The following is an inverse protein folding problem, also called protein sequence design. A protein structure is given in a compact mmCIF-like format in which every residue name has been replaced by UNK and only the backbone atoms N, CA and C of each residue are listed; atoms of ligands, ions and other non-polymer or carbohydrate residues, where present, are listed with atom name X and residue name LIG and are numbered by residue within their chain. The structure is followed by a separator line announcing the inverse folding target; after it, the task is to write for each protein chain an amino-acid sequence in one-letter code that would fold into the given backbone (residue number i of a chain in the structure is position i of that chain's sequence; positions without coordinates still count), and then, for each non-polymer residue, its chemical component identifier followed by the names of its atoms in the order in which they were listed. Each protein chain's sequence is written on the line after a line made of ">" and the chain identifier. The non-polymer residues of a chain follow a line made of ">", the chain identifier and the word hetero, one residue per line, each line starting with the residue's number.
data_IF_497794484792
#
_entry.id   IF_497794484792
#
_cell.length_a   1.000
_cell.length_b   1.000
_cell.length_c   1.000
_cell.angle_alpha   90.00
_cell.angle_beta   90.00
_cell.angle_gamma   90.00
#
_symmetry.space_group_name_H-M   'P 1'
#
loop_
_entity.id
_entity.type
_entity.pdbx_description
1 polymer ?
#
# COMPACT_ATOMS: atom_id res chain seq x y z
N UNK A 1 -3.86 16.39 6.26
CA UNK A 1 -3.03 15.00 7.32
C UNK A 1 -1.97 15.06 7.87
N UNK A 2 -1.74 14.37 8.76
CA UNK A 2 -0.45 14.65 9.96
C UNK A 2 -0.14 12.91 10.22
N UNK A 3 1.02 12.18 9.53
CA UNK A 3 1.48 11.21 9.94
C UNK A 3 2.59 10.48 9.68
N UNK A 4 2.54 9.37 9.90
CA UNK A 4 4.15 8.53 9.84
C UNK A 4 4.11 7.70 8.97
N UNK A 5 5.25 7.92 8.50
CA UNK A 5 5.80 6.42 7.58
C UNK A 5 6.71 5.36 8.32
N UNK A 6 6.37 3.91 8.65
CA UNK A 6 6.96 2.97 9.17
C UNK A 6 7.82 2.28 8.40
N UNK A 7 9.24 2.81 8.71
CA UNK A 7 10.19 2.44 7.46
C UNK A 7 11.25 1.55 7.76
N UNK A 8 11.64 1.57 9.18
CA UNK A 8 12.70 0.72 9.52
C UNK A 8 12.23 -0.74 9.94
N UNK A 9 11.65 -1.68 9.65
CA UNK A 9 11.02 -2.76 10.15
C UNK A 9 11.91 -3.92 10.69
N UNK A 10 12.75 -4.28 9.97
CA UNK A 10 13.93 -5.50 9.41
C UNK A 10 14.72 -5.27 10.78
N UNK A 11 14.70 -4.27 11.36
CA UNK A 11 15.95 -3.90 12.75
C UNK A 11 14.87 -3.29 13.87
N UNK A 12 14.16 -2.84 13.69
CA UNK A 12 13.41 -2.69 14.99
C UNK A 12 12.11 -3.60 15.54
N UNK A 13 11.00 -2.57 14.62
CA UNK A 13 9.56 -3.00 14.70
C UNK A 13 9.10 -4.18 14.26
N UNK A 14 9.24 -4.76 13.26
CA UNK A 14 8.93 -6.03 12.71
C UNK A 14 9.34 -7.27 14.63
N UNK A 15 10.71 -7.37 14.52
CA UNK A 15 11.31 -8.12 15.62
C UNK A 15 10.40 -7.96 17.20
N UNK A 16 10.25 -6.80 17.37
CA UNK A 16 9.67 -6.02 18.35
C UNK A 16 8.04 -6.85 18.37
N UNK A 17 7.99 -6.40 17.76
CA UNK A 17 5.95 -6.58 17.34
C UNK A 17 5.72 -8.13 17.64
N UNK A 18 6.98 -8.92 16.65
CA UNK A 18 6.12 -10.23 16.80
C UNK A 18 6.79 -11.08 18.33
N UNK A 19 7.43 -10.37 19.10
CA UNK A 19 7.97 -10.89 20.42
C UNK A 19 7.24 -10.40 21.47
N UNK A 20 6.81 -9.05 21.39
CA UNK A 20 5.99 -8.36 22.28
C UNK A 20 4.62 -8.13 22.13
N UNK A 21 3.54 -8.25 21.21
CA UNK A 21 2.20 -7.87 21.11
C UNK A 21 1.76 -8.82 20.08
N UNK A 22 2.60 -8.94 18.73
CA UNK A 22 1.79 -9.79 18.16
C UNK A 22 2.59 -11.19 17.82
N UNK A 23 2.70 -12.37 19.13
CA UNK A 23 3.64 -13.29 19.16
C UNK A 23 3.09 -14.15 18.26
N UNK A 24 1.62 -14.52 18.26
CA UNK A 24 1.22 -15.44 17.66
C UNK A 24 1.37 -15.71 15.86
N UNK A 25 1.84 -14.55 15.40
CA UNK A 25 2.22 -13.89 14.33
C UNK A 25 3.55 -13.72 14.02
N UNK A 26 3.99 -13.52 14.71
CA UNK A 26 5.99 -13.39 14.48
C UNK A 26 6.20 -12.40 13.29
N UNK A 27 5.07 -11.32 13.18
CA UNK A 27 5.23 -10.24 12.88
C UNK A 27 4.46 -8.82 13.56
N UNK A 28 4.27 -7.74 12.27
CA UNK A 28 3.63 -6.96 12.81
C UNK A 28 1.99 -6.91 12.18
N UNK A 29 1.28 -7.37 13.60
CA UNK A 29 -0.09 -7.17 13.61
C UNK A 29 -1.09 -6.40 13.94
N UNK A 30 -2.15 -6.79 14.15
CA UNK A 30 -3.24 -5.72 14.60
C UNK A 30 -3.08 -4.75 15.62
N UNK A 31 -2.44 -5.94 17.03
CA UNK A 31 -2.34 -5.74 18.32
C UNK A 31 -1.01 -4.46 18.21
N UNK A 32 -0.07 -4.44 17.55
CA UNK A 32 1.05 -3.23 17.20
C UNK A 32 0.38 -2.47 16.19
N UNK A 33 -0.19 -2.49 15.53
CA UNK A 33 -0.78 -1.40 14.63
C UNK A 33 -1.98 -1.03 15.98
N UNK A 34 -2.86 -1.24 16.40
CA UNK A 34 -3.23 -0.66 17.35
C UNK A 34 -2.16 0.30 18.55
N UNK A 35 -1.47 -0.38 18.52
CA UNK A 35 -0.31 0.65 19.60
C UNK A 35 0.04 1.89 19.08
N UNK A 36 0.51 1.26 17.86
CA UNK A 36 0.72 2.70 16.48
C UNK A 36 -0.02 3.92 16.50
N UNK A 37 -1.31 3.57 15.93
CA UNK A 37 -2.60 4.12 16.20
C UNK A 37 -2.77 5.23 17.24
N UNK A 38 -2.78 4.63 18.47
CA UNK A 38 -2.62 5.39 19.69
C UNK A 38 -1.66 6.31 19.73
N UNK A 39 -0.40 5.89 19.24
CA UNK A 39 0.81 6.68 19.43
C UNK A 39 0.14 8.16 18.29
N UNK A 40 -0.06 7.81 17.53
CA UNK A 40 -0.23 8.89 16.23
C UNK A 40 -1.49 9.69 16.87
N UNK A 41 -2.34 9.46 17.65
CA UNK A 41 -3.95 10.01 17.93
C UNK A 41 -2.89 11.00 19.06
N UNK A 42 -2.47 10.42 20.17
CA UNK A 42 -1.10 11.52 21.02
C UNK A 42 -0.88 12.09 20.69
N UNK A 43 0.17 11.68 19.26
CA UNK A 43 1.08 13.38 18.96
C UNK A 43 -0.17 14.04 18.03
N UNK A 44 -1.41 13.91 18.21
CA UNK A 44 -2.42 14.90 17.68
C UNK A 44 -2.01 14.34 15.61
N UNK A 45 -1.63 13.30 15.44
CA UNK A 45 -1.62 12.82 13.95
C UNK A 45 -3.44 11.85 13.24
N UNK A 46 -3.36 11.62 12.38
CA UNK A 46 -4.78 10.94 11.70
C UNK A 46 -4.44 10.07 11.00
N UNK A 47 -2.92 9.96 10.57
CA UNK A 47 -2.09 8.88 9.62
C UNK A 47 -1.19 7.62 9.26
N UNK A 48 -1.52 6.69 8.24
CA UNK A 48 0.07 5.85 8.41
C UNK A 48 -0.05 5.40 7.20
N UNK A 49 1.13 5.43 6.80
CA UNK A 49 1.68 4.25 6.00
C UNK A 49 2.33 3.39 6.45
N UNK A 50 1.62 2.39 6.64
CA UNK A 50 2.52 0.88 7.21
C UNK A 50 3.79 0.56 6.65
N UNK A 51 3.96 -0.55 7.53
CA UNK A 51 5.74 -0.92 7.23
C UNK A 51 5.26 -1.79 5.81
N UNK A 52 6.16 -1.90 5.27
CA UNK A 52 6.03 -2.28 3.48
C UNK A 52 7.43 -2.72 3.18
N UNK A 53 8.04 -3.29 4.06
CA UNK A 53 9.85 -4.07 3.72
C UNK A 53 9.88 -5.26 3.53
N UNK A 54 10.50 -6.42 2.71
CA UNK A 54 10.49 -7.85 2.72
C UNK A 54 10.36 -8.21 4.10
N UNK A 55 11.22 -7.68 5.29
CA UNK A 55 10.82 -8.40 6.55
C UNK A 55 10.13 -8.29 7.20
N UNK A 56 8.83 -7.68 6.73
CA UNK A 56 7.66 -7.48 7.99
C UNK A 56 6.47 -8.07 6.39
N UNK A 57 5.26 -8.36 7.05
CA UNK A 57 4.09 -9.08 6.02
C UNK A 57 3.27 -7.48 6.10
N UNK A 58 2.71 -7.55 4.72
CA UNK A 58 2.20 -6.39 4.19
C UNK A 58 0.93 -6.08 5.44
N UNK A 59 0.36 -4.85 5.24
CA UNK A 59 -0.64 -4.84 5.71
C UNK A 59 -1.98 -5.17 5.88
N UNK A 60 -2.27 -5.38 4.80
CA UNK A 60 -3.42 -5.96 4.59
C UNK A 60 -3.62 -7.50 4.04
N UNK A 61 -2.32 -8.02 4.68
CA UNK A 61 -1.98 -9.71 4.76
C UNK A 61 -2.76 -10.08 6.17
N UNK A 62 -3.11 -9.28 6.94
CA UNK A 62 -3.52 -9.16 7.93
C UNK A 62 -5.12 -8.59 7.93
N UNK A 63 -6.36 -9.22 7.92
CA UNK A 63 -7.59 -8.47 7.78
C UNK A 63 -8.00 -7.32 8.63
N UNK A 64 -7.63 -7.87 9.80
CA UNK A 64 -7.62 -7.50 11.42
C UNK A 64 -7.05 -5.90 11.47
N UNK A 65 -6.02 -5.73 10.63
CA UNK A 65 -5.25 -4.28 10.49
C UNK A 65 -5.89 -3.16 10.53
N UNK A 66 -6.67 -3.45 8.95
CA UNK A 66 -7.61 -2.32 8.82
C UNK A 66 -8.63 -2.06 9.42
N UNK A 67 -9.27 -2.85 10.30
CA UNK A 67 -10.16 -2.85 11.29
C UNK A 67 -10.02 -2.07 12.38
N UNK A 68 -8.76 -2.49 12.84
CA UNK A 68 -7.72 -1.64 14.04
C UNK A 68 -7.86 -0.14 13.65
N UNK A 69 -7.67 -0.06 12.29
CA UNK A 69 -6.53 1.50 11.97
C UNK A 69 -7.97 2.12 11.72
N UNK A 70 -9.43 1.73 11.03
CA UNK A 70 -10.45 2.23 10.96
C UNK A 70 -10.96 2.57 12.83
N UNK A 71 -11.19 1.60 13.55
CA UNK A 71 -11.48 1.88 14.66
C UNK A 71 -10.78 2.76 15.48
N UNK A 72 -9.78 3.30 14.84
CA UNK A 72 -9.01 4.58 15.61
C UNK A 72 -9.20 5.58 14.88
N UNK A 73 -9.90 5.78 14.12
CA UNK A 73 -9.87 6.94 12.95
C UNK A 73 -8.85 7.06 11.71
N UNK A 74 -7.84 6.22 11.63
CA UNK A 74 -6.48 6.48 11.71
C UNK A 74 -6.89 6.39 9.89
N UNK A 75 -6.45 7.28 9.40
CA UNK A 75 -6.54 7.51 7.64
C UNK A 75 -5.10 6.59 7.25
N UNK A 76 -5.42 5.17 6.08
CA UNK A 76 -4.25 4.86 5.59
C UNK A 76 -3.76 5.28 4.54
N UNK A 77 -2.61 5.01 4.72
CA UNK A 77 -2.12 5.67 3.19
C UNK A 77 -0.92 4.03 2.94
N UNK A 78 -0.18 4.23 1.75
CA UNK A 78 1.11 3.63 1.18
C UNK A 78 2.25 3.96 1.06
N UNK A 79 3.49 3.20 0.57
CA UNK A 79 4.33 4.02 0.08
C UNK A 79 4.29 4.15 -1.32
N UNK A 80 5.86 4.47 -1.74
CA UNK A 80 5.90 4.85 -3.22
C UNK A 80 5.68 3.12 -3.87
N UNK A 81 6.22 2.28 -3.27
CA UNK A 81 6.28 0.43 -3.55
C UNK A 81 4.82 -0.14 -3.80
N UNK A 82 3.97 0.70 -3.05
CA UNK A 82 2.73 0.33 -2.83
C UNK A 82 1.66 0.78 -3.44
N UNK A 83 1.45 0.75 -4.77
CA UNK A 83 0.10 1.40 -5.72
C UNK A 83 -1.42 0.89 -5.70
N UNK A 84 -2.11 1.82 -4.85
CA UNK A 84 -3.42 1.76 -4.53
C UNK A 84 -3.54 0.54 -3.08
N UNK A 85 -2.41 0.47 -2.27
CA UNK A 85 -2.69 -0.17 -1.04
C UNK A 85 -2.04 -1.52 -1.52
N UNK A 86 -1.47 -2.02 -2.32
CA UNK A 86 -0.74 -3.09 -2.54
C UNK A 86 0.33 -3.25 -2.98
N UNK A 87 1.01 -3.98 -1.93
CA UNK A 87 2.08 -4.44 -1.59
C UNK A 87 2.96 -5.21 -2.77
N UNK A 88 3.87 -4.72 -3.28
CA UNK A 88 4.51 -5.60 -4.34
C UNK A 88 5.32 -6.26 -4.21
N UNK A 89 6.02 -6.14 -3.03
CA UNK A 89 6.96 -7.28 -2.40
C UNK A 89 6.38 -8.56 -1.97
N UNK A 90 6.20 -8.46 -1.31
CA UNK A 90 5.36 -9.64 -0.22
C UNK A 90 3.65 -10.28 -0.74
N UNK A 91 3.41 -9.19 -1.49
CA UNK A 91 1.64 -10.05 -2.05
C UNK A 91 1.88 -10.65 -3.18
N UNK A 92 2.84 -9.65 -4.01
CA UNK A 92 3.03 -10.48 -5.54
C UNK A 92 3.82 -11.84 -5.86
N UNK A 93 3.32 -12.48 -6.06
CA UNK A 93 3.82 -14.05 -6.38
C UNK A 93 4.31 -14.27 -7.79
N UNK A 94 5.36 -14.26 -8.11
CA UNK A 94 5.37 -14.18 -10.17
C UNK A 94 5.47 -15.30 -10.81
N UNK A 95 5.39 -16.10 -9.86
CA UNK A 95 4.82 -17.96 -10.03
C UNK A 95 3.44 -17.98 -10.83
N UNK A 96 2.39 -17.27 -10.21
CA UNK A 96 0.70 -17.40 -10.08
C UNK A 96 0.13 -16.47 -10.89
N UNK A 97 1.12 -15.07 -10.95
CA UNK A 97 0.41 -13.77 -11.09
C UNK A 97 1.58 -12.89 -12.46
N UNK A 98 2.74 -13.58 -12.96
CA UNK A 98 3.18 -13.26 -13.71
C UNK A 98 4.17 -12.08 -13.81
N UNK A 99 4.69 -11.60 -14.81
CA UNK A 99 5.98 -10.65 -14.63
C UNK A 99 5.35 -9.16 -13.53
N UNK A 100 6.05 -8.57 -12.40
CA UNK A 100 5.25 -7.03 -12.62
C UNK A 100 5.75 -6.35 -13.28
N UNK A 101 5.18 -6.31 -14.34
CA UNK A 101 5.56 -5.28 -15.91
C UNK A 101 4.06 -4.97 -16.77
N UNK A 102 3.77 -3.54 -16.75
CA UNK A 102 2.80 -3.17 -17.09
C UNK A 102 2.33 -3.48 -18.57
N UNK A 103 3.65 -3.41 -19.38
CA UNK A 103 3.33 -3.88 -20.83
C UNK A 103 3.54 -4.75 -21.05
N UNK A 104 3.35 -6.07 -20.16
CA UNK A 104 3.46 -7.45 -20.40
C UNK A 104 2.43 -8.63 -19.76
N UNK A 105 2.31 -7.56 -18.85
CA UNK A 105 1.14 -8.06 -17.52
C UNK A 105 -0.44 -7.24 -17.09
N UNK A 106 -0.16 -5.68 -17.76
CA UNK A 106 -1.30 -5.21 -17.74
C UNK A 106 -2.60 -5.39 -16.86
N UNK A 107 -3.39 -6.50 -17.24
CA UNK A 107 -4.28 -7.40 -17.31
C UNK A 107 -4.58 -8.11 -15.46
N UNK A 108 -3.36 -8.92 -15.38
CA UNK A 108 -2.67 -9.50 -13.72
C UNK A 108 -3.26 -8.39 -13.16
N UNK A 109 -1.81 -6.93 -13.71
CA UNK A 109 -2.05 -6.08 -12.66
C UNK A 109 -3.50 -5.62 -12.03
N UNK A 110 -4.06 -5.04 -13.00
CA UNK A 110 -4.96 -3.97 -12.80
C UNK A 110 -6.10 -4.83 -12.31
N UNK A 111 -6.42 -6.48 -12.10
CA UNK A 111 -7.13 -7.11 -11.57
C UNK A 111 -6.98 -7.42 -9.69
N UNK A 112 -5.74 -7.16 -9.42
CA UNK A 112 -4.73 -7.31 -8.43
C UNK A 112 -5.12 -5.83 -7.62
N UNK A 113 -5.07 -4.94 -8.32
CA UNK A 113 -5.42 -3.71 -7.75
C UNK A 113 -6.98 -3.35 -7.70
N UNK A 114 -7.74 -3.54 -8.29
CA UNK A 114 -9.13 -3.47 -8.34
C UNK A 114 -9.60 -4.35 -7.33
N UNK A 115 -9.26 -5.90 -7.23
CA UNK A 115 -9.37 -6.18 -5.67
C UNK A 115 -9.12 -5.64 -4.24
N UNK A 116 -7.85 -4.77 -4.46
CA UNK A 116 -7.49 -4.06 -3.49
C UNK A 116 -8.11 -3.01 -2.99
N UNK A 117 -8.79 -2.27 -4.36
CA UNK A 117 -9.18 -1.02 -3.92
C UNK A 117 -11.03 -1.25 -3.63
N UNK A 118 -11.32 -2.39 -4.24
CA UNK A 118 -12.65 -3.26 -3.49
C UNK A 118 -12.50 -3.65 -2.18
N UNK A 119 -11.17 -4.38 -1.20
CA UNK A 119 -11.54 -4.53 -0.09
C UNK A 119 -11.43 -3.56 1.03
N UNK A 120 -10.21 -2.08 0.63
CA UNK A 120 -10.16 -1.58 1.01
C UNK A 120 -11.38 0.21 1.03
N UNK A 121 -12.08 0.05 0.04
CA UNK A 121 -13.09 1.38 -0.28
C UNK A 121 -14.10 1.26 0.69
N UNK A 122 -14.87 1.01 1.58
CA UNK A 122 -15.19 0.67 2.85
C UNK A 122 -14.96 1.86 3.98
N UNK A 123 -13.20 2.27 3.94
CA UNK A 123 -12.21 2.73 4.63
C UNK A 123 -11.89 3.66 4.49
N UNK A 124 -11.29 4.95 5.03
CA UNK A 124 -11.31 6.10 4.53
C UNK A 124 -9.16 5.60 4.53
N UNK A 125 -8.81 6.24 3.40
CA UNK A 125 -7.60 6.01 2.46
C UNK A 125 -7.34 7.03 1.62
N UNK A 126 -5.92 7.12 1.60
CA UNK A 126 -5.06 7.98 0.60
C UNK A 126 -4.25 7.30 -0.37
N UNK A 127 -4.42 6.85 -1.77
CA UNK A 127 -4.23 6.10 -2.28
C UNK A 127 -2.66 6.68 -3.03
N UNK A 128 -1.85 6.03 -3.08
CA UNK A 128 -0.58 6.04 -3.31
C UNK A 128 -0.58 5.50 -5.28
N UNK A 129 -0.81 6.43 -6.32
CA UNK A 129 -1.22 6.10 -7.82
C UNK A 129 0.52 6.46 -8.46
N UNK A 130 0.44 6.04 -9.35
CA UNK A 130 1.84 5.02 -10.19
C UNK A 130 2.35 3.93 -10.09
N UNK A 131 3.52 3.76 -11.06
CA UNK A 131 3.62 2.47 -10.85
C UNK A 131 5.02 2.66 -11.09
N UNK A 132 5.87 1.54 -10.29
CA UNK A 132 7.43 1.22 -10.36
C UNK A 132 7.91 0.07 -10.15
N UNK A 133 9.36 -0.27 -10.64
CA UNK A 133 9.10 -2.08 -10.18
C UNK A 133 9.11 -2.17 -8.86
N UNK A 134 9.40 -3.74 -8.69
CA UNK A 134 9.52 -4.47 -7.25
C UNK A 134 10.14 -3.33 -6.56
N UNK A 135 9.84 -3.20 -5.23
CA UNK A 135 10.51 -2.55 -4.07
C UNK A 135 10.89 -1.11 -4.74
N UNK A 136 12.29 -0.84 -4.05
CA UNK A 136 12.95 -0.20 -5.07
C UNK A 136 13.64 0.16 -6.34
N UNK A 137 13.02 -1.19 -7.43
CA UNK A 137 13.94 -0.98 -8.63
C UNK A 137 12.76 0.05 -9.33
N UNK A 138 13.25 0.39 -10.31
CA UNK A 138 12.66 1.36 -11.43
C UNK A 138 11.66 0.09 -12.47
N UNK A 139 11.25 1.01 -13.54
CA UNK A 139 10.60 0.07 -14.57
C UNK A 139 11.51 -0.66 -14.80
N UNK A 140 11.45 -2.17 -15.14
CA UNK A 140 12.32 -3.11 -16.26
C UNK A 140 11.45 -3.14 -17.00
N UNK A 141 12.57 -3.14 -18.38
CA UNK A 141 11.73 -3.60 -20.20
C UNK A 141 11.10 -2.33 -20.69
N UNK A 142 11.22 -1.01 -19.65
CA UNK A 142 10.23 -0.04 -20.17
C UNK A 142 11.05 0.94 -20.95
N UNK A 143 11.43 1.32 -22.24
CA UNK A 143 12.04 2.45 -23.14
C UNK A 143 12.18 3.67 -22.54
N UNK A 144 12.95 4.33 -22.35
CA UNK A 144 12.83 5.73 -21.42
C UNK A 144 12.13 6.57 -22.54
N UNK A 145 11.68 6.58 -23.49
CA UNK A 145 11.26 7.94 -24.25
C UNK A 145 9.42 7.12 -23.87
N UNK A 146 9.09 5.90 -23.55
CA UNK A 146 8.09 5.64 -23.20
C UNK A 146 8.04 5.69 -21.75
N UNK A 147 8.29 6.01 -21.13
CA UNK A 147 8.14 6.13 -19.64
C UNK A 147 7.02 6.68 -18.87
N UNK A 148 7.07 7.84 -19.82
CA UNK A 148 6.38 8.75 -19.05
C UNK A 148 4.93 8.15 -19.32
N UNK A 149 4.90 8.09 -20.92
CA UNK A 149 2.94 7.18 -21.29
C UNK A 149 2.98 6.34 -20.86
N UNK A 150 3.32 5.64 -20.34
CA UNK A 150 3.43 4.43 -19.14
C UNK A 150 2.93 4.79 -18.38
N UNK A 151 3.52 5.66 -17.69
CA UNK A 151 2.99 6.14 -15.78
C UNK A 151 1.31 6.59 -16.07
N UNK A 152 1.73 7.68 -17.17
CA UNK A 152 -0.05 8.33 -17.37
C UNK A 152 -0.69 7.22 -17.89
N UNK A 153 -0.91 6.14 -18.56
CA UNK A 153 -1.56 4.72 -18.92
C UNK A 153 -1.77 4.21 -17.43
N UNK A 154 -0.85 4.04 -16.39
CA UNK A 154 -1.12 3.68 -15.66
C UNK A 154 -1.68 4.45 -14.51
N UNK A 155 -1.57 5.76 -14.58
CA UNK A 155 -2.35 6.19 -13.65
C UNK A 155 -3.93 6.69 -13.91
N UNK A 156 -3.95 6.33 -15.23
CA UNK A 156 -5.62 6.60 -15.83
C UNK A 156 -6.44 5.16 -15.52
N UNK A 157 -5.67 4.47 -15.75
CA UNK A 157 -6.47 3.04 -15.22
C UNK A 157 -6.38 2.62 -13.79
N UNK A 158 -5.89 3.18 -12.98
CA UNK A 158 -5.88 3.49 -11.57
C UNK A 158 -7.18 4.07 -11.22
N UNK A 159 -6.41 5.25 -11.57
CA UNK A 159 -8.07 6.34 -11.42
C UNK A 159 -9.61 5.61 -11.48
N UNK A 160 -9.50 4.84 -12.88
CA UNK A 160 -10.55 3.98 -13.28
C UNK A 160 -11.43 3.76 -12.48
N UNK A 161 -10.33 2.46 -11.37
CA UNK A 161 -10.47 1.55 -10.45
C UNK A 161 -10.89 2.38 -9.55
N UNK A 162 -9.87 3.09 -8.81
CA UNK A 162 -10.96 4.17 -8.18
C UNK A 162 -12.23 4.72 -7.94
N UNK A 163 -12.57 4.99 -9.30
CA UNK A 163 -13.79 5.79 -9.52
C UNK A 163 -15.09 4.49 -9.57
N UNK A 164 -14.77 3.04 -9.82
CA UNK A 164 -15.34 2.29 -9.86
C UNK A 164 -15.89 1.59 -8.41
N UNK A 165 -14.74 1.92 -6.97
CA UNK A 165 -15.48 0.98 -5.96
C UNK A 165 -15.17 2.03 -4.64
N UNK A 166 -14.75 3.46 -5.12
CA UNK A 166 -14.69 4.47 -3.84
C UNK A 166 -16.13 5.23 -4.66
N UNK A 167 -16.74 5.54 -3.51
CA UNK A 167 -18.40 6.30 -3.69
C UNK A 167 -17.79 7.60 -2.71
N UNK A 168 -17.61 8.13 -4.10
CA UNK A 168 -16.98 9.60 -4.04
C UNK A 168 -16.68 10.35 -5.31
N UNK A 169 -16.52 11.51 -5.59
CA UNK A 169 -16.27 12.27 -7.02
C UNK A 169 -14.88 11.57 -6.82
N UNK A 170 -14.55 11.40 -7.67
CA UNK A 170 -12.59 11.14 -8.35
C UNK A 170 -11.69 12.14 -7.71
N UNK A 171 -12.28 13.20 -8.08
CA UNK A 171 -11.31 14.49 -7.18
C UNK A 171 -11.68 14.74 -6.04
N UNK A 172 -12.26 14.16 -5.90
CA UNK A 172 -12.29 13.95 -4.07
C UNK A 172 -11.66 12.72 -3.47
N UNK A 173 -11.56 12.24 -4.21
CA UNK A 173 -10.65 10.97 -3.39
C UNK A 173 -9.02 11.45 -3.22
N UNK A 174 -8.45 11.19 -1.52
CA UNK A 174 -7.28 11.25 -1.73
C UNK A 174 -6.52 10.63 -2.36
N UNK A 175 -5.62 11.60 -3.23
CA UNK A 175 -4.68 10.78 -3.89
C UNK A 175 -3.18 11.25 -3.86
N UNK A 176 -2.34 10.50 -4.07
CA UNK A 176 -0.77 10.86 -3.66
C UNK A 176 0.20 10.33 -5.02
N UNK A 177 0.97 10.90 -5.68
CA UNK A 177 1.54 11.08 -6.66
C UNK A 177 2.95 10.62 -6.51
N UNK A 178 3.46 9.75 -6.37
CA UNK A 178 4.93 9.81 -5.63
C UNK A 178 6.37 8.86 -7.07
N UNK A 179 6.60 10.32 -7.80
CA UNK A 179 7.61 10.01 -9.08
C UNK A 179 9.20 10.18 -8.04
N UNK A 180 8.76 8.38 -7.94
CA UNK A 180 10.43 8.30 -7.26
C UNK A 180 10.73 6.71 -7.89
N UNK A 181 11.95 7.40 -8.65
CA UNK A 181 12.51 6.46 -9.55
C UNK A 181 12.20 6.11 -11.27
#
# INVERSE_FOLDING_TARGET
>A
YRGIFINDEGWGITPWAGKTFDKELGDIGPKTYAKVCELILRMKGNMLAPAMHPSSGAFNKYPENKLVADSYGIIMSSSHCEPLLFNNVTEWDKKTMGEWNYITNKGGINKILDRRVSENAPYENIYTIAMRGIHDAGLVGVPKDKEVSLVEEVIADQRGILKQHVDSPLDSIPQIFVPYK
#
